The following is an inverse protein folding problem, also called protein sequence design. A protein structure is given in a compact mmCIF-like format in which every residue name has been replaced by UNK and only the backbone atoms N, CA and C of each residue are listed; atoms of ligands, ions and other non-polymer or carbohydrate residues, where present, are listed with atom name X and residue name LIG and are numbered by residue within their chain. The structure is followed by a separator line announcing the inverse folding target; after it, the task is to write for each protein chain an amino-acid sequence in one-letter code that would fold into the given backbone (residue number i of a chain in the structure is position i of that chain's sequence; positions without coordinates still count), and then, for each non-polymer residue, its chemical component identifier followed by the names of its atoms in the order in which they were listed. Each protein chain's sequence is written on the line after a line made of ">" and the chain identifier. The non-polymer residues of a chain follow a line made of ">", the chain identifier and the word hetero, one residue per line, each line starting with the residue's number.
data_IF_984415706641
#
_entry.id   IF_984415706641
#
_cell.length_a   1.000
_cell.length_b   1.000
_cell.length_c   1.000
_cell.angle_alpha   90.00
_cell.angle_beta   90.00
_cell.angle_gamma   90.00
#
_symmetry.space_group_name_H-M   'P 1'
#
loop_
_entity.id
_entity.type
_entity.pdbx_description
1 polymer ?
#
# COMPACT_ATOMS: atom_id res chain seq x y z
N UNK A 1 15.33 21.57 22.67
CA UNK A 1 13.81 20.68 22.45
C UNK A 1 13.42 19.44 22.47
N UNK A 2 13.26 18.63 23.17
CA UNK A 2 13.52 17.11 23.22
C UNK A 2 12.27 16.73 21.57
N UNK A 3 13.09 16.29 20.25
CA UNK A 3 11.77 15.93 19.65
C UNK A 3 11.24 14.56 20.07
N UNK A 4 9.96 14.37 20.44
CA UNK A 4 9.21 12.89 20.82
C UNK A 4 9.23 12.10 19.20
N UNK A 5 9.74 11.39 19.33
CA UNK A 5 9.64 10.47 18.03
C UNK A 5 8.31 9.81 17.52
N UNK A 6 7.81 10.73 16.30
CA UNK A 6 6.16 10.15 16.07
C UNK A 6 6.08 8.54 15.87
N UNK A 7 7.26 8.09 15.18
CA UNK A 7 6.54 6.32 15.35
C UNK A 7 5.97 5.61 16.47
N UNK A 8 6.26 5.67 17.66
CA UNK A 8 5.78 5.16 18.96
C UNK A 8 4.56 5.70 18.96
N UNK A 9 4.23 6.80 19.00
CA UNK A 9 2.60 7.22 19.18
C UNK A 9 1.72 6.80 18.14
N UNK A 10 2.37 6.80 16.74
CA UNK A 10 1.69 6.16 15.64
C UNK A 10 1.34 4.94 15.78
N UNK A 11 2.41 3.94 16.53
CA UNK A 11 2.21 2.66 16.97
C UNK A 11 0.92 2.67 18.11
N UNK A 12 0.89 3.41 19.17
CA UNK A 12 -0.27 3.49 20.26
C UNK A 12 -1.39 4.54 19.40
N UNK A 13 -1.60 4.90 18.81
CA UNK A 13 -2.81 5.52 17.53
C UNK A 13 -3.75 4.34 17.30
N UNK A 14 -2.49 3.61 16.09
CA UNK A 14 -3.25 2.78 15.59
C UNK A 14 -3.32 1.39 16.46
N UNK A 15 -2.95 1.06 17.81
CA UNK A 15 -3.59 0.25 18.66
C UNK A 15 -4.74 0.43 19.29
N UNK A 16 -4.86 1.59 19.64
CA UNK A 16 -6.15 2.78 19.86
C UNK A 16 -7.33 2.01 18.85
N UNK A 17 -7.12 2.39 17.59
CA UNK A 17 -8.16 1.98 16.64
C UNK A 17 -8.22 1.07 16.38
N UNK A 18 -7.72 0.11 16.53
CA UNK A 18 -7.91 -1.18 16.15
C UNK A 18 -9.13 -2.54 17.30
N UNK A 19 -8.51 -1.49 18.43
CA UNK A 19 -9.40 -2.06 19.56
C UNK A 19 -10.66 -1.56 19.52
N UNK A 20 -10.65 -0.21 19.13
CA UNK A 20 -12.12 0.14 18.52
C UNK A 20 -12.99 -0.64 17.72
N UNK A 21 -12.05 -0.81 16.80
CA UNK A 21 -12.66 -1.87 15.56
C UNK A 21 -13.36 -3.31 16.14
N UNK A 22 -12.00 -3.71 17.03
CA UNK A 22 -12.65 -5.29 17.44
C UNK A 22 -13.76 -5.06 18.66
N UNK A 23 -13.98 -3.91 19.45
CA UNK A 23 -15.30 -3.53 20.32
C UNK A 23 -16.55 -3.21 19.27
N UNK A 24 -16.63 -2.94 18.10
CA UNK A 24 -17.41 -2.46 17.21
C UNK A 24 -17.74 -3.78 16.14
N UNK A 25 -17.29 -4.89 16.53
CA UNK A 25 -16.81 -6.57 15.70
C UNK A 25 -16.95 -6.34 14.38
N UNK A 26 -15.98 -5.33 14.03
CA UNK A 26 -15.40 -5.03 12.60
C UNK A 26 -14.41 -5.88 11.96
N UNK A 27 -13.35 -6.10 13.01
CA UNK A 27 -12.59 -7.15 12.94
C UNK A 27 -11.92 -7.80 14.29
N UNK A 28 -11.37 -8.80 14.10
CA UNK A 28 -10.43 -9.53 14.83
C UNK A 28 -10.06 -8.58 15.78
N UNK A 29 -9.03 -9.77 16.72
CA UNK A 29 -8.11 -9.19 17.86
C UNK A 29 -7.11 -8.55 17.49
N UNK A 30 -6.57 -7.24 17.67
CA UNK A 30 -5.29 -6.96 17.29
C UNK A 30 -4.26 -7.75 17.37
N UNK A 31 -3.26 -8.03 16.76
CA UNK A 31 -1.93 -9.04 16.84
C UNK A 31 -0.42 -7.57 16.67
N UNK A 32 0.14 -8.30 17.01
CA UNK A 32 1.81 -7.23 17.08
C UNK A 32 2.31 -7.44 16.18
N UNK A 33 3.01 -6.37 14.74
CA UNK A 33 3.72 -6.23 14.25
C UNK A 33 4.59 -7.25 14.43
N UNK A 34 5.12 -8.28 12.82
CA UNK A 34 6.21 -9.70 12.94
C UNK A 34 6.99 -8.64 11.96
N UNK A 35 8.64 -8.89 12.29
CA UNK A 35 9.66 -8.26 11.12
C UNK A 35 9.58 -9.33 10.03
N UNK A 36 9.71 -8.54 8.94
CA UNK A 36 9.23 -9.34 7.84
C UNK A 36 8.45 -9.18 7.05
N UNK A 37 6.91 -8.68 8.13
CA UNK A 37 5.51 -9.15 7.66
C UNK A 37 5.16 -7.54 7.89
N UNK A 38 4.47 -6.80 6.85
CA UNK A 38 3.67 -5.58 6.54
C UNK A 38 4.53 -4.90 7.45
N UNK A 39 6.31 -4.69 7.32
CA UNK A 39 6.92 -3.91 7.70
C UNK A 39 6.33 -2.04 7.30
N UNK A 40 6.37 -1.62 8.46
CA UNK A 40 5.57 -0.31 8.00
C UNK A 40 5.85 0.46 9.52
N UNK A 41 6.06 1.86 9.25
CA UNK A 41 6.21 2.95 10.59
C UNK A 41 5.93 4.39 10.00
N UNK A 42 5.09 5.27 10.78
CA UNK A 42 4.31 6.53 9.64
C UNK A 42 5.52 7.72 11.34
N UNK A 43 5.94 8.67 10.24
CA UNK A 43 6.58 9.78 10.89
C UNK A 43 5.71 10.59 10.68
N UNK A 44 5.43 12.22 11.54
CA UNK A 44 5.05 13.06 11.37
C UNK A 44 5.72 13.89 11.92
N UNK A 45 5.09 15.15 11.44
CA UNK A 45 6.86 16.81 11.96
C UNK A 45 7.56 17.24 10.52
N UNK A 46 8.58 17.66 11.13
CA UNK A 46 9.74 18.49 9.97
C UNK A 46 9.88 17.07 8.69
N UNK A 47 8.94 17.60 8.06
CA UNK A 47 8.94 16.22 6.24
C UNK A 47 9.26 17.50 4.84
N UNK A 48 10.24 17.46 4.40
CA UNK A 48 10.45 18.37 3.24
C UNK A 48 9.90 17.18 1.89
N UNK A 49 9.65 17.37 1.00
CA UNK A 49 9.61 16.86 -0.59
C UNK A 49 10.61 17.85 -1.57
N UNK A 50 11.31 17.24 -1.17
CA UNK A 50 12.52 17.74 -3.50
C UNK A 50 11.70 16.89 -4.50
N UNK A 51 12.41 17.06 -5.39
CA UNK A 51 11.98 16.82 -7.01
C UNK A 51 12.25 15.20 -6.47
N UNK A 52 13.21 14.36 -6.30
CA UNK A 52 13.62 12.89 -6.24
C UNK A 52 14.19 12.27 -4.63
N UNK A 53 14.12 13.31 -3.83
CA UNK A 53 14.72 13.22 -2.49
C UNK A 53 13.25 13.57 -1.53
N UNK A 54 13.26 12.97 -0.24
CA UNK A 54 12.15 13.53 0.92
C UNK A 54 13.24 13.49 2.08
N UNK A 55 13.12 14.50 2.72
CA UNK A 55 13.60 14.35 3.79
C UNK A 55 12.91 14.57 5.22
N UNK A 56 13.05 13.58 5.86
CA UNK A 56 12.39 12.23 7.00
C UNK A 56 12.63 12.88 8.70
N UNK A 57 12.03 13.17 9.54
CA UNK A 57 12.65 13.50 10.93
C UNK A 57 13.48 12.31 11.45
N UNK A 58 14.42 13.11 11.92
CA UNK A 58 15.79 12.19 12.22
C UNK A 58 16.25 10.85 11.43
N UNK A 59 15.67 10.74 10.23
CA UNK A 59 16.73 9.48 9.20
C UNK A 59 16.83 10.58 8.17
N UNK A 60 16.81 12.10 7.93
CA UNK A 60 17.53 13.12 7.27
C UNK A 60 16.75 12.78 5.69
N UNK A 61 17.76 13.32 5.26
CA UNK A 61 17.29 13.29 3.31
C UNK A 61 17.34 11.68 2.62
N UNK A 62 16.69 11.02 1.58
CA UNK A 62 16.88 9.55 1.60
C UNK A 62 16.17 9.96 -0.32
N UNK A 63 17.03 9.51 -1.28
CA UNK A 63 16.46 9.34 -2.60
C UNK A 63 15.47 8.54 -2.86
N UNK A 64 14.35 9.30 -3.49
CA UNK A 64 13.68 8.50 -4.03
C UNK A 64 13.53 8.20 -5.69
N UNK A 65 12.99 6.86 -6.03
CA UNK A 65 13.35 6.48 -7.69
C UNK A 65 12.52 7.14 -8.49
N UNK A 66 11.39 7.11 -7.64
CA UNK A 66 10.17 8.09 -8.86
C UNK A 66 10.64 9.77 -8.14
N UNK A 67 10.20 10.63 -9.20
CA UNK A 67 10.15 11.84 -9.01
C UNK A 67 8.54 12.32 -8.23
N UNK A 68 9.16 12.93 -7.20
CA UNK A 68 7.48 13.23 -6.12
C UNK A 68 6.82 14.54 -6.48
N UNK A 69 5.97 14.59 -6.40
CA UNK A 69 4.77 15.38 -6.39
C UNK A 69 5.39 16.70 -5.96
N UNK A 70 5.75 17.73 -6.88
CA UNK A 70 5.75 18.90 -6.55
C UNK A 70 5.04 20.00 -5.66
N UNK A 71 5.44 20.82 -4.77
CA UNK A 71 4.75 21.94 -3.67
C UNK A 71 3.92 20.90 -2.91
N UNK A 72 4.13 19.55 -2.27
CA UNK A 72 3.13 18.81 -1.35
C UNK A 72 3.67 19.04 0.10
N UNK A 73 2.87 19.78 0.79
CA UNK A 73 3.38 19.57 2.27
C UNK A 73 2.40 18.97 2.96
N UNK A 74 3.00 17.18 2.95
CA UNK A 74 2.21 15.72 3.84
C UNK A 74 2.43 16.33 5.01
N UNK A 75 1.29 15.94 5.79
CA UNK A 75 1.16 15.75 7.50
C UNK A 75 1.68 14.43 8.09
N UNK A 76 1.65 13.24 7.29
CA UNK A 76 2.56 12.35 7.90
C UNK A 76 3.23 11.64 6.56
N UNK A 77 4.18 10.86 6.66
CA UNK A 77 4.74 9.67 6.22
C UNK A 77 4.36 8.42 6.48
N UNK A 78 3.97 7.76 5.66
CA UNK A 78 4.47 6.15 5.67
C UNK A 78 5.43 5.36 5.05
N UNK A 79 6.44 4.98 5.85
CA UNK A 79 7.13 3.81 4.76
C UNK A 79 7.00 2.50 5.56
N UNK A 80 6.57 2.01 4.33
CA UNK A 80 6.40 0.72 4.41
C UNK A 80 7.29 -0.34 3.33
N UNK A 81 7.07 -1.85 3.69
CA UNK A 81 8.46 -2.39 2.58
C UNK A 81 7.34 -3.53 1.66
N UNK A 82 7.38 -3.68 0.94
CA UNK A 82 6.86 -4.92 0.41
C UNK A 82 7.36 -4.91 -1.30
N UNK A 83 7.32 -6.54 -1.28
CA UNK A 83 8.07 -7.33 -2.12
C UNK A 83 9.94 -6.77 -2.54
N UNK A 84 10.29 -6.99 -1.23
CA UNK A 84 11.79 -6.24 -0.89
C UNK A 84 12.03 -4.90 -1.50
N UNK A 85 10.76 -3.86 -1.58
CA UNK A 85 11.23 -2.62 -2.11
C UNK A 85 10.46 -1.97 -1.12
N UNK A 86 11.41 -0.62 -0.74
CA UNK A 86 10.40 0.42 0.27
C UNK A 86 9.56 1.62 -0.57
N UNK A 87 8.54 1.68 0.25
CA UNK A 87 7.63 2.44 -0.36
C UNK A 87 7.37 4.04 0.71
N UNK A 88 7.14 5.20 0.20
CA UNK A 88 6.73 6.81 0.76
C UNK A 88 4.92 6.65 0.31
N UNK A 89 4.33 6.44 1.67
CA UNK A 89 2.94 6.89 1.18
C UNK A 89 3.30 8.56 1.60
N UNK A 90 2.55 9.30 1.16
CA UNK A 90 2.08 10.54 1.79
C UNK A 90 0.35 11.07 2.68
N UNK A 91 0.38 11.31 3.64
CA UNK A 91 -0.80 11.55 3.52
C UNK A 91 -1.07 13.38 3.54
N UNK A 92 -1.70 13.54 2.55
CA UNK A 92 -1.54 15.33 2.46
C UNK A 92 -3.38 15.68 2.79
N UNK A 93 -3.70 16.74 3.68
CA UNK A 93 -5.10 17.18 3.64
C UNK A 93 -5.44 17.90 2.40
N UNK A 94 -6.55 17.79 1.54
CA UNK A 94 -6.98 18.46 0.62
C UNK A 94 -8.54 18.96 0.79
N UNK A 95 -8.88 20.04 0.63
CA UNK A 95 -10.00 20.36 0.45
C UNK A 95 -10.87 19.58 -0.85
N UNK A 96 -11.94 19.14 -0.66
CA UNK A 96 -13.14 17.97 -1.65
C UNK A 96 -13.27 19.32 -1.99
N UNK A 97 -13.63 19.67 -3.55
CA UNK A 97 -14.04 20.57 -4.76
C UNK A 97 -15.87 19.55 -4.70
N UNK A 98 -16.50 19.76 -4.06
CA UNK A 98 -17.80 19.35 -4.48
C UNK A 98 -18.41 20.07 -6.04
N UNK A 99 -17.96 19.21 -7.21
CA UNK A 99 -18.49 19.50 -8.19
C UNK A 99 -20.21 19.04 -8.20
N UNK A 100 -20.91 20.48 -8.41
CA UNK A 100 -22.71 20.11 -8.72
C UNK A 100 -22.75 19.24 -10.06
N UNK A 101 -23.26 18.01 -9.44
CA UNK A 101 -23.25 16.81 -10.61
C UNK A 101 -24.56 16.86 -11.55
N UNK A 102 -24.44 17.59 -12.59
CA UNK A 102 -25.82 17.41 -13.24
C UNK A 102 -25.80 16.60 -14.59
N UNK A 103 -25.95 15.04 -13.97
CA UNK A 103 -25.59 14.34 -15.07
C UNK A 103 -26.38 13.64 -15.01
N UNK A 104 -27.17 12.53 -15.56
CA UNK A 104 -27.99 11.23 -15.55
C UNK A 104 -27.34 10.54 -14.85
N UNK A 105 -28.34 9.36 -14.25
CA UNK A 105 -28.22 8.14 -13.70
C UNK A 105 -28.08 6.90 -14.63
N UNK A 106 -26.64 7.00 -14.59
CA UNK A 106 -25.87 5.76 -15.45
C UNK A 106 -26.11 4.70 -14.51
N UNK A 107 -26.19 3.31 -14.83
CA UNK A 107 -25.82 1.87 -14.47
C UNK A 107 -24.66 1.62 -14.68
N UNK A 108 -23.52 1.20 -14.31
CA UNK A 108 -22.60 0.53 -14.27
C UNK A 108 -22.32 -1.10 -14.20
N UNK A 109 -22.35 -2.29 -14.52
CA UNK A 109 -22.08 -3.18 -14.85
C UNK A 109 -20.44 -3.84 -14.36
N UNK A 110 -20.02 -4.36 -13.44
CA UNK A 110 -18.30 -4.66 -13.49
C UNK A 110 -18.31 -6.28 -13.57
N UNK A 111 -17.34 -6.43 -15.27
CA UNK A 111 -17.52 -7.83 -15.18
C UNK A 111 -16.17 -8.43 -15.07
N UNK A 112 -15.83 -9.60 -15.33
CA UNK A 112 -15.03 -10.48 -15.79
C UNK A 112 -13.94 -9.82 -17.05
N UNK A 113 -15.59 -10.46 -18.17
CA UNK A 113 -14.79 -10.01 -19.49
C UNK A 113 -14.75 -8.70 -19.73
N UNK A 114 -15.62 -7.62 -19.45
CA UNK A 114 -15.29 -6.39 -19.49
C UNK A 114 -15.52 -5.54 -18.01
N UNK A 115 -14.80 -4.39 -18.07
CA UNK A 115 -14.07 -3.93 -16.84
C UNK A 115 -15.33 -3.23 -16.35
N UNK A 116 -16.02 -2.58 -17.12
CA UNK A 116 -17.40 -1.28 -16.98
C UNK A 116 -18.10 -1.64 -18.16
N UNK A 117 -19.17 -1.86 -18.18
CA UNK A 117 -20.52 -1.97 -19.15
C UNK A 117 -21.17 -0.71 -18.22
N UNK A 118 -21.49 0.38 -19.47
CA UNK A 118 -22.57 1.31 -19.23
C UNK A 118 -23.70 0.66 -19.38
N UNK A 119 -25.03 1.62 -18.60
CA UNK A 119 -26.34 1.56 -19.47
C UNK A 119 -26.72 2.13 -20.43
N UNK A 120 -25.44 3.43 -21.04
CA UNK A 120 -25.28 4.17 -22.21
C UNK A 120 -25.22 3.15 -23.30
N UNK A 121 -24.86 1.84 -23.10
CA UNK A 121 -24.39 0.69 -23.64
C UNK A 121 -22.79 0.55 -24.24
N UNK A 122 -21.98 2.21 -23.76
CA UNK A 122 -20.72 1.82 -23.56
C UNK A 122 -20.03 0.70 -22.78
N UNK A 123 -18.92 -0.03 -23.61
CA UNK A 123 -18.34 -1.41 -22.86
C UNK A 123 -16.64 -0.59 -22.47
N UNK A 124 -16.45 -0.41 -21.27
CA UNK A 124 -14.39 -0.55 -20.98
C UNK A 124 -14.09 -1.97 -20.99
N UNK A 125 -12.73 -2.24 -21.97
CA UNK A 125 -12.03 -3.38 -21.70
C UNK A 125 -11.22 -3.28 -20.73
N UNK A 126 -11.13 -4.53 -20.14
CA UNK A 126 -10.22 -4.65 -18.61
C UNK A 126 -8.96 -5.06 -19.14
N UNK A 127 -7.87 -4.47 -19.06
CA UNK A 127 -6.53 -5.00 -19.60
C UNK A 127 -6.01 -6.49 -19.16
N UNK A 128 -5.87 -7.30 -20.42
CA UNK A 128 -5.93 -8.40 -20.48
C UNK A 128 -4.34 -9.48 -19.98
N UNK A 129 -3.83 -8.47 -19.06
CA UNK A 129 -2.04 -8.86 -19.26
C UNK A 129 -2.26 -10.03 -17.53
N UNK A 130 -3.61 -10.45 -17.11
CA UNK A 130 -3.14 -11.20 -16.44
C UNK A 130 -2.68 -12.92 -16.33
N UNK A 131 -3.27 -13.73 -16.98
CA UNK A 131 -3.12 -15.34 -17.26
C UNK A 131 -1.73 -15.78 -17.65
N UNK A 132 -0.66 -14.92 -18.07
CA UNK A 132 0.68 -15.25 -18.29
C UNK A 132 1.31 -15.41 -16.98
N UNK A 133 1.53 -14.60 -16.13
CA UNK A 133 1.63 -14.22 -14.55
C UNK A 133 0.69 -15.43 -13.49
N UNK A 134 0.12 -15.49 -13.70
CA UNK A 134 -1.14 -16.76 -12.64
C UNK A 134 -0.25 -17.72 -12.89
N UNK A 135 -0.20 -18.51 -14.27
CA UNK A 135 0.32 -19.66 -14.19
C UNK A 135 1.66 -20.04 -13.81
N UNK A 136 2.57 -18.97 -13.84
CA UNK A 136 3.98 -18.58 -13.16
C UNK A 136 4.07 -18.62 -11.69
N UNK A 137 2.88 -17.88 -11.35
CA UNK A 137 2.78 -18.33 -9.78
C UNK A 137 2.48 -18.73 -8.70
N UNK A 138 1.28 -19.82 -9.64
CA UNK A 138 1.04 -21.01 -9.51
C UNK A 138 1.98 -21.94 -9.51
N UNK A 139 3.17 -21.96 -9.85
CA UNK A 139 3.61 -23.17 -10.01
C UNK A 139 4.87 -22.37 -9.04
N UNK A 140 5.32 -21.61 -9.05
CA UNK A 140 6.15 -21.16 -7.86
C UNK A 140 5.79 -21.40 -6.31
N UNK A 141 4.24 -21.01 -6.40
CA UNK A 141 3.99 -21.48 -5.03
C UNK A 141 3.67 -22.94 -4.34
N UNK A 142 3.60 -23.93 -5.82
CA UNK A 142 3.64 -25.08 -5.08
C UNK A 142 5.20 -25.63 -5.39
N UNK A 143 6.16 -25.21 -6.32
CA UNK A 143 7.52 -25.12 -5.55
C UNK A 143 7.82 -24.81 -4.32
N UNK A 144 7.25 -23.63 -3.62
CA UNK A 144 7.49 -23.54 -2.71
C UNK A 144 6.82 -23.97 -1.11
N UNK A 145 5.62 -24.88 -1.27
CA UNK A 145 5.40 -25.80 -0.22
C UNK A 145 6.11 -26.48 0.39
N UNK A 146 7.17 -27.04 -0.61
CA UNK A 146 8.28 -28.10 -0.61
C UNK A 146 9.44 -27.65 0.61
N UNK A 147 9.65 -26.42 0.03
CA UNK A 147 10.25 -26.00 1.23
C UNK A 147 10.30 -26.03 2.31
N UNK A 148 11.38 -26.35 3.72
CA UNK A 148 11.52 -26.19 4.47
C UNK A 148 11.23 -24.42 5.11
N UNK A 149 10.18 -24.38 6.10
CA UNK A 149 9.61 -22.94 6.18
C UNK A 149 10.64 -22.42 7.01
N UNK A 150 11.20 -21.20 6.63
CA UNK A 150 12.01 -20.05 7.55
C UNK A 150 13.29 -20.34 6.80
N UNK A 151 14.00 -21.93 6.04
CA UNK A 151 15.30 -21.76 5.39
C UNK A 151 15.54 -20.59 4.35
N UNK A 152 16.50 -20.42 4.48
CA UNK A 152 16.87 -19.02 2.92
C UNK A 152 16.63 -19.33 1.68
N UNK A 153 16.58 -20.84 1.04
CA UNK A 153 15.46 -20.92 0.40
C UNK A 153 14.16 -20.90 0.17
N UNK A 154 13.25 -20.91 1.29
CA UNK A 154 12.12 -20.65 1.48
C UNK A 154 11.76 -19.30 1.47
N UNK A 155 12.66 -18.34 2.04
CA UNK A 155 12.58 -16.96 2.06
C UNK A 155 12.98 -16.28 0.31
N UNK A 156 14.09 -16.84 -0.11
CA UNK A 156 14.22 -15.99 -1.31
C UNK A 156 12.77 -16.85 -2.50
N UNK A 157 12.54 -17.26 -2.52
CA UNK A 157 11.15 -18.17 -2.99
C UNK A 157 9.89 -17.33 -2.62
N UNK A 158 9.70 -17.15 -1.15
CA UNK A 158 8.99 -16.17 -0.83
C UNK A 158 8.72 -14.34 -1.05
N UNK A 159 10.22 -14.00 -1.44
CA UNK A 159 10.55 -12.76 -1.51
C UNK A 159 10.33 -12.71 -3.34
N UNK A 160 10.32 -13.87 -4.28
CA UNK A 160 9.98 -13.82 -5.60
C UNK A 160 8.60 -14.12 -5.78
N UNK A 161 8.04 -14.69 -5.23
CA UNK A 161 6.62 -14.91 -4.95
C UNK A 161 5.31 -13.67 -4.97
N UNK A 162 6.32 -12.71 -3.34
CA UNK A 162 5.79 -11.42 -3.66
C UNK A 162 5.94 -10.58 -4.91
N UNK A 163 7.55 -10.63 -5.06
CA UNK A 163 7.88 -9.88 -6.50
C UNK A 163 6.29 -9.87 -7.48
N UNK A 164 6.37 -11.26 -7.59
CA UNK A 164 5.54 -11.71 -8.77
C UNK A 164 3.88 -10.53 -8.82
N UNK A 165 3.33 -10.91 -7.42
CA UNK A 165 1.93 -10.52 -6.78
C UNK A 165 2.42 -8.83 -6.97
N UNK A 166 3.24 -8.32 -6.75
CA UNK A 166 3.36 -7.04 -6.73
C UNK A 166 3.21 -6.47 -8.07
N UNK A 167 3.58 -7.41 -8.92
CA UNK A 167 3.64 -6.58 -10.94
C UNK A 167 1.89 -7.13 -11.47
N UNK A 168 1.21 -7.71 -10.42
CA UNK A 168 0.25 -8.44 -10.59
C UNK A 168 -1.18 -7.56 -10.05
N UNK A 169 -0.40 -6.75 -9.01
CA UNK A 169 -1.83 -5.71 -8.62
C UNK A 169 -1.92 -4.17 -9.22
#
# INVERSE_FOLDING_TARGET
>A
MKYRSGAPQYALRYLSVAWKRRFSKVSGQPKFKKKGRDDSFTLDGSISVGFNHIKLPRIGWIKTYEVLPGSVTPKSVTISKKAGRWFVRFKIDSASTITEKSVDVVGVDLGVKSLATLSTGEVFVGAKSYKKLEAKLSRLQYLNRHKVKFSNNWKKAQLYIAQLHSMHS
#
